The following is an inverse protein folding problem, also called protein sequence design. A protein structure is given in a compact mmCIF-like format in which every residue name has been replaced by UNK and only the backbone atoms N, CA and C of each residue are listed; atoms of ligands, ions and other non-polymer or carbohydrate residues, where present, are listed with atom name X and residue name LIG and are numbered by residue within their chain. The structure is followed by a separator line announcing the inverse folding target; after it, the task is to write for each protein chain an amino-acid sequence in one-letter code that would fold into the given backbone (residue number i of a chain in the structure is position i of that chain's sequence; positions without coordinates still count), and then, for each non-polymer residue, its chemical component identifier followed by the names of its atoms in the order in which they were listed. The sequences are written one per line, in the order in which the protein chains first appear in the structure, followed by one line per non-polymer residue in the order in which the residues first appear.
data_IF_933814322459
#
_entry.id   IF_933814322459
#
_cell.length_a   1.000
_cell.length_b   1.000
_cell.length_c   1.000
_cell.angle_alpha   90.00
_cell.angle_beta   90.00
_cell.angle_gamma   90.00
#
_symmetry.space_group_name_H-M   'P 1'
#
loop_
_entity.id
_entity.type
_entity.pdbx_description
1 polymer ?
#
# COMPACT_ATOMS: atom_id res chain seq x y z
N UNK A 1 19.66 5.16 23.40
CA UNK A 1 18.68 5.20 23.17
C UNK A 1 18.92 4.29 21.56
N UNK A 2 18.54 3.54 21.38
CA UNK A 2 19.08 2.11 20.34
C UNK A 2 18.30 2.13 18.97
N UNK A 3 18.94 3.14 18.46
CA UNK A 3 18.35 3.23 16.91
C UNK A 3 18.04 1.92 16.36
N UNK A 4 16.84 1.79 15.85
CA UNK A 4 16.04 0.46 15.56
C UNK A 4 16.49 0.76 14.33
N UNK A 5 17.59 0.24 13.47
CA UNK A 5 17.48 0.35 11.92
C UNK A 5 16.76 -0.35 11.38
N UNK A 6 15.70 0.10 11.12
CA UNK A 6 14.55 -1.08 10.32
C UNK A 6 15.18 -1.47 8.79
N UNK A 7 15.18 -2.64 9.07
CA UNK A 7 15.73 -3.09 7.52
C UNK A 7 14.93 -2.81 6.59
N UNK A 8 15.21 -2.76 5.32
CA UNK A 8 14.67 -2.38 4.25
C UNK A 8 13.36 -3.44 4.06
N UNK A 9 14.04 -4.52 4.40
CA UNK A 9 12.75 -6.05 4.29
C UNK A 9 11.96 -6.31 5.57
N UNK A 10 11.49 -5.08 6.23
CA UNK A 10 10.87 -5.49 7.48
C UNK A 10 9.43 -5.21 7.28
N UNK A 11 8.78 -4.42 6.37
CA UNK A 11 7.48 -3.86 6.18
C UNK A 11 6.78 -4.95 5.12
N UNK A 12 7.30 -5.49 3.98
CA UNK A 12 6.76 -7.10 3.62
C UNK A 12 7.08 -8.09 4.32
N UNK A 13 7.78 -8.29 5.43
CA UNK A 13 7.61 -9.48 6.02
C UNK A 13 6.17 -9.13 7.33
N UNK A 14 5.67 -8.08 7.63
CA UNK A 14 4.52 -7.84 7.86
C UNK A 14 3.47 -8.40 7.07
N UNK A 15 3.73 -8.02 5.96
CA UNK A 15 2.63 -8.20 4.81
C UNK A 15 2.11 -9.42 4.83
N UNK A 16 3.49 -10.46 4.37
CA UNK A 16 3.67 -12.17 4.33
C UNK A 16 2.62 -12.65 5.62
N UNK A 17 3.41 -11.78 6.41
CA UNK A 17 2.83 -12.69 7.94
C UNK A 17 0.92 -12.48 7.78
N UNK A 18 0.27 -11.63 7.67
CA UNK A 18 -1.28 -10.94 7.89
C UNK A 18 -1.56 -11.92 6.84
N UNK A 19 -1.02 -12.20 5.37
CA UNK A 19 -1.86 -12.96 4.16
C UNK A 19 -1.86 -14.58 4.95
N UNK A 20 -0.33 -15.10 5.63
CA UNK A 20 -0.38 -16.30 6.61
C UNK A 20 -1.41 -16.80 7.35
N UNK A 21 -1.78 -15.52 8.03
CA UNK A 21 -2.51 -15.65 9.35
C UNK A 21 -3.94 -15.86 8.54
N UNK A 22 -4.40 -14.79 7.71
CA UNK A 22 -5.39 -15.35 6.36
C UNK A 22 -5.86 -16.49 6.35
N UNK A 23 -4.61 -16.98 5.71
CA UNK A 23 -4.74 -17.97 4.63
C UNK A 23 -4.88 -19.26 5.93
N UNK A 24 -4.25 -19.22 7.00
CA UNK A 24 -4.38 -20.18 8.11
C UNK A 24 -6.11 -20.21 8.81
N UNK A 25 -6.44 -19.26 9.20
CA UNK A 25 -7.82 -18.82 9.62
C UNK A 25 -9.04 -19.08 8.80
N UNK A 26 -8.58 -19.11 7.30
CA UNK A 26 -10.02 -18.47 6.49
C UNK A 26 -10.33 -20.14 5.90
N UNK A 27 -8.72 -21.13 5.77
CA UNK A 27 -8.91 -22.27 5.33
C UNK A 27 -8.77 -22.11 3.37
N UNK A 28 -8.45 -21.10 3.04
CA UNK A 28 -8.44 -20.59 2.10
C UNK A 28 -7.24 -19.97 1.29
N UNK A 29 -6.71 -20.01 0.10
CA UNK A 29 -6.14 -18.85 -0.65
C UNK A 29 -6.01 -17.55 -0.37
N UNK A 30 -5.67 -16.73 0.55
CA UNK A 30 -6.08 -15.27 0.51
C UNK A 30 -6.23 -14.49 -0.73
N UNK A 31 -7.73 -13.51 -0.51
CA UNK A 31 -7.91 -13.13 -1.77
C UNK A 31 -6.57 -11.31 -1.47
N UNK A 32 -6.20 -11.05 -1.70
CA UNK A 32 -5.17 -9.44 -1.83
C UNK A 32 -5.59 -8.76 -2.71
N UNK A 33 -5.79 -7.25 -2.16
CA UNK A 33 -6.20 -6.19 -3.24
C UNK A 33 -4.88 -5.39 -2.64
N UNK A 34 -4.75 -4.89 -3.53
CA UNK A 34 -3.29 -3.59 -3.51
C UNK A 34 -3.66 -2.58 -4.17
N UNK A 35 -4.01 -1.30 -3.27
CA UNK A 35 -4.66 0.02 -3.68
C UNK A 35 -3.71 1.16 -3.83
N UNK A 36 -3.06 1.72 -5.03
CA UNK A 36 -2.29 2.66 -5.00
C UNK A 36 -2.95 3.85 -5.32
N UNK A 37 -2.12 4.65 -4.07
CA UNK A 37 -3.10 6.46 -4.03
C UNK A 37 -1.98 7.17 -4.17
N UNK A 38 -2.51 8.38 -4.44
CA UNK A 38 -1.92 9.35 -4.67
C UNK A 38 -1.58 9.98 -5.91
N UNK A 39 -1.14 11.54 -6.32
CA UNK A 39 -1.10 11.97 -7.28
C UNK A 39 0.28 12.35 -7.83
N UNK A 40 0.35 12.23 -9.48
CA UNK A 40 1.45 11.74 -10.11
C UNK A 40 1.69 12.57 -10.56
N UNK A 41 1.27 14.01 -10.26
CA UNK A 41 1.54 15.33 -10.59
C UNK A 41 2.48 16.05 -9.63
N UNK A 42 2.22 15.90 -8.49
CA UNK A 42 2.67 16.07 -7.23
C UNK A 42 3.50 15.36 -6.82
N UNK A 43 4.52 15.20 -7.30
CA UNK A 43 6.03 14.52 -7.00
C UNK A 43 5.54 13.35 -6.68
N UNK A 44 6.41 13.05 -5.25
CA UNK A 44 6.58 11.76 -4.66
C UNK A 44 5.16 10.97 -3.92
N UNK A 45 4.07 12.37 -3.85
CA UNK A 45 2.85 11.86 -3.84
C UNK A 45 1.90 10.58 -4.76
N UNK A 46 2.85 10.71 -6.26
CA UNK A 46 2.60 9.65 -7.05
C UNK A 46 3.29 7.99 -6.33
N UNK A 47 3.59 8.11 -5.44
CA UNK A 47 4.75 6.89 -5.18
C UNK A 47 3.56 5.40 -5.39
N UNK A 48 2.47 5.25 -4.76
CA UNK A 48 1.58 4.12 -4.27
C UNK A 48 0.84 4.36 -5.58
N UNK A 49 0.29 5.40 -6.43
CA UNK A 49 0.23 4.71 -7.76
C UNK A 49 0.86 3.97 -9.29
N UNK A 50 2.32 4.51 -8.60
CA UNK A 50 3.53 4.43 -9.96
C UNK A 50 3.74 2.62 -9.39
N UNK A 51 3.59 2.59 -7.43
CA UNK A 51 3.63 1.14 -7.36
C UNK A 51 3.18 0.07 -8.58
N UNK A 52 1.36 0.73 -8.09
CA UNK A 52 0.94 -0.36 -8.78
C UNK A 52 0.61 -0.58 -10.20
N UNK A 53 1.01 0.76 -11.10
CA UNK A 53 1.17 0.77 -12.55
C UNK A 53 2.45 -0.42 -12.61
N UNK A 54 2.89 -0.27 -12.18
CA UNK A 54 4.83 -0.74 -12.58
C UNK A 54 3.81 -2.57 -12.58
N UNK A 55 3.26 -2.77 -11.16
CA UNK A 55 2.95 -4.04 -10.99
C UNK A 55 2.17 -4.56 -12.13
N UNK A 56 1.29 -4.00 -12.32
CA UNK A 56 0.14 -4.27 -13.49
C UNK A 56 0.78 -4.45 -14.75
N UNK A 57 1.87 -3.70 -15.53
CA UNK A 57 3.08 -4.02 -16.38
C UNK A 57 3.75 -4.66 -16.58
N UNK A 58 4.15 -5.78 -15.18
CA UNK A 58 4.88 -6.69 -15.05
C UNK A 58 4.44 -7.80 -14.75
N UNK A 59 2.84 -8.21 -14.33
CA UNK A 59 2.78 -9.24 -13.90
C UNK A 59 1.52 -10.06 -14.88
N UNK A 60 1.48 -11.09 -14.60
CA UNK A 60 -0.07 -11.38 -14.99
C UNK A 60 -1.21 -11.26 -14.13
N UNK A 61 -2.48 -11.46 -14.94
CA UNK A 61 -3.41 -11.57 -13.68
C UNK A 61 -3.85 -12.55 -13.11
N UNK A 62 -3.61 -12.59 -12.01
CA UNK A 62 -4.30 -13.54 -11.22
C UNK A 62 -5.91 -13.43 -10.23
N UNK A 63 -6.42 -14.92 -10.32
CA UNK A 63 -8.09 -14.51 -9.70
C UNK A 63 -7.63 -14.03 -8.09
N UNK A 64 -6.32 -14.39 -7.01
CA UNK A 64 -6.23 -13.95 -5.58
C UNK A 64 -5.84 -12.71 -6.12
N UNK A 65 -5.05 -11.90 -6.80
CA UNK A 65 -4.86 -10.56 -6.54
C UNK A 65 -6.03 -9.64 -7.43
N UNK A 66 -5.60 -8.35 -7.10
CA UNK A 66 -6.52 -7.56 -7.72
C UNK A 66 -5.57 -5.96 -7.19
N UNK A 67 -5.15 -5.48 -8.47
CA UNK A 67 -4.53 -4.12 -8.52
C UNK A 67 -5.40 -3.12 -8.88
N UNK A 68 -5.27 -1.88 -7.99
CA UNK A 68 -6.77 -0.93 -8.22
C UNK A 68 -5.50 0.42 -8.41
N UNK A 69 -5.19 1.22 -9.25
CA UNK A 69 -4.69 2.67 -9.68
C UNK A 69 -5.70 3.82 -9.28
N UNK A 70 -6.06 3.95 -7.63
CA UNK A 70 -6.63 5.18 -7.30
C UNK A 70 -6.96 5.87 -7.40
N UNK A 71 -6.07 6.79 -7.81
CA UNK A 71 -5.25 8.03 -7.55
C UNK A 71 -5.38 8.74 -6.42
N UNK A 72 -6.45 9.69 -6.17
CA UNK A 72 -7.40 10.45 -5.31
C UNK A 72 -8.40 10.54 -4.34
N UNK A 73 -8.73 9.44 -5.00
CA UNK A 73 -10.48 9.16 -4.92
C UNK A 73 -10.47 7.75 -4.60
N UNK A 74 -9.89 6.55 -3.57
CA UNK A 74 -9.81 5.15 -3.27
C UNK A 74 -11.06 4.91 -2.99
N UNK A 75 -12.11 5.68 -2.09
CA UNK A 75 -13.07 5.55 -2.55
C UNK A 75 -14.33 4.97 -3.38
N UNK A 76 -13.88 5.61 -4.56
CA UNK A 76 -14.47 5.27 -5.87
C UNK A 76 -14.49 3.60 -5.98
N UNK A 77 -13.45 3.16 -5.34
CA UNK A 77 -13.59 1.71 -5.79
C UNK A 77 -13.90 1.04 -5.00
N UNK A 78 -14.95 1.47 -3.67
CA UNK A 78 -15.50 0.36 -3.32
C UNK A 78 -16.24 -0.78 -3.66
N UNK A 79 -17.32 0.01 -4.57
CA UNK A 79 -17.94 -1.54 -5.62
C UNK A 79 -17.23 -2.37 -6.13
N UNK A 80 -15.57 -2.16 -6.74
CA UNK A 80 -14.81 -3.37 -6.92
C UNK A 80 -14.34 -4.02 -6.11
N UNK A 81 -13.88 -3.59 -5.07
CA UNK A 81 -13.44 -4.06 -4.02
C UNK A 81 -14.91 -5.16 -3.13
N UNK A 82 -15.68 -4.82 -3.27
CA UNK A 82 -16.75 -5.49 -2.56
C UNK A 82 -17.17 -6.91 -3.59
N UNK A 83 -17.11 -6.40 -5.22
CA UNK A 83 -16.98 -7.88 -6.09
C UNK A 83 -16.01 -8.84 -5.97
N UNK A 84 -14.39 -7.65 -5.67
CA UNK A 84 -14.05 -9.27 -5.62
C UNK A 84 -13.43 -10.14 -4.12
N UNK A 85 -14.44 -9.12 -3.02
CA UNK A 85 -14.53 -9.96 -1.78
C UNK A 85 -13.20 -10.20 -1.23
N UNK A 86 -12.01 -9.37 -0.93
CA UNK A 86 -10.56 -9.33 -0.36
C UNK A 86 -10.85 -9.73 1.07
N UNK A 87 -9.57 -10.56 1.21
CA UNK A 87 -9.34 -11.03 2.65
C UNK A 87 -8.30 -10.04 3.22
N UNK A 88 -7.29 -9.31 2.35
CA UNK A 88 -6.51 -8.35 3.07
C UNK A 88 -6.79 -7.33 1.54
N UNK A 89 -6.78 -6.02 2.25
CA UNK A 89 -6.31 -4.65 1.17
C UNK A 89 -5.15 -4.18 1.99
N UNK A 90 -4.13 -3.68 1.13
CA UNK A 90 -2.95 -3.40 1.08
C UNK A 90 -3.45 -1.90 0.63
N UNK A 91 -3.10 -0.56 1.33
CA UNK A 91 -3.31 0.68 0.78
C UNK A 91 -1.82 1.41 0.80
N UNK A 92 -1.39 1.63 -0.35
CA UNK A 92 -0.30 1.89 -0.57
C UNK A 92 -0.22 3.58 -1.31
N UNK A 93 0.72 4.71 0.07
CA UNK A 93 0.17 5.96 -0.25
C UNK A 93 2.01 6.49 0.19
N UNK A 94 2.35 7.73 -0.26
CA UNK A 94 3.43 8.84 0.11
C UNK A 94 2.54 8.94 1.14
N UNK A 95 3.58 8.51 2.55
CA UNK A 95 3.10 9.07 4.11
C UNK A 95 4.05 9.87 4.67
N UNK A 96 3.73 10.68 5.81
CA UNK A 96 4.64 11.51 6.67
C UNK A 96 4.57 10.41 7.66
N UNK A 97 5.79 10.04 7.99
CA UNK A 97 5.83 9.24 8.86
C UNK A 97 6.90 9.49 10.07
N UNK A 98 7.81 10.39 9.91
CA UNK A 98 8.91 11.27 10.74
C UNK A 98 10.32 10.35 10.45
N UNK A 99 10.31 9.71 8.65
CA UNK A 99 11.41 8.57 8.60
C UNK A 99 12.13 8.78 7.72
N UNK A 100 13.60 8.55 7.53
CA UNK A 100 13.72 8.98 6.89
C UNK A 100 13.54 9.06 5.09
N UNK A 101 14.05 10.14 4.14
CA UNK A 101 12.87 10.42 2.98
C UNK A 101 13.60 8.63 2.01
N UNK A 102 12.21 8.57 1.86
CA UNK A 102 12.61 7.08 0.30
C UNK A 102 12.30 5.77 1.61
N UNK A 103 12.63 5.89 2.97
CA UNK A 103 12.02 4.71 3.84
C UNK A 103 10.85 4.24 4.01
N UNK A 104 10.65 2.72 4.08
CA UNK A 104 9.13 2.10 3.27
C UNK A 104 8.42 1.51 5.16
N UNK A 105 7.72 1.83 5.11
CA UNK A 105 7.37 1.27 6.37
C UNK A 105 5.48 0.12 6.36
N UNK A 106 5.11 -0.48 7.12
CA UNK A 106 3.67 -1.08 7.06
C UNK A 106 3.11 -0.86 8.38
N UNK A 107 2.11 -0.96 8.35
CA UNK A 107 1.42 -1.24 9.79
C UNK A 107 -0.16 -1.59 9.47
N UNK A 108 -0.64 -2.35 10.29
CA UNK A 108 -2.06 -2.44 10.42
C UNK A 108 -2.67 -0.85 11.03
N UNK A 109 -3.74 -1.01 9.81
CA UNK A 109 -4.77 0.27 9.85
C UNK A 109 -4.85 1.03 11.01
N UNK A 110 -5.23 -0.08 12.26
CA UNK A 110 -6.13 0.10 13.43
C UNK A 110 -4.55 0.83 14.54
N UNK A 111 -3.24 0.72 13.76
CA UNK A 111 -2.46 1.39 14.67
C UNK A 111 -1.20 2.31 14.23
N UNK A 112 -2.03 2.96 13.31
CA UNK A 112 -1.71 4.26 11.78
C UNK A 112 -1.88 5.53 12.49
N UNK A 113 -2.06 5.28 13.73
CA UNK A 113 -2.28 6.75 14.97
C UNK A 113 -1.23 7.41 14.52
N UNK A 114 0.22 7.78 13.85
CA UNK A 114 0.64 8.62 14.11
C UNK A 114 1.03 9.02 12.65
N UNK A 115 0.49 8.57 11.70
CA UNK A 115 0.94 8.92 10.34
C UNK A 115 -0.19 9.58 9.42
N UNK A 116 0.24 10.62 8.66
CA UNK A 116 -0.66 11.75 8.24
C UNK A 116 -0.43 11.54 6.37
N UNK A 117 -1.35 11.05 6.33
CA UNK A 117 -1.73 10.39 4.52
C UNK A 117 -1.22 11.94 3.88
N UNK A 118 -0.83 11.76 2.74
CA UNK A 118 -1.19 12.95 1.42
C UNK A 118 -2.34 13.58 1.47
N UNK A 119 -2.53 14.26 0.95
CA UNK A 119 -4.14 15.03 0.19
C UNK A 119 -5.05 14.72 -0.14
N UNK A 120 -5.47 13.63 0.73
CA UNK A 120 -6.86 13.04 0.03
C UNK A 120 -8.13 13.94 0.15
N UNK A 121 -9.13 13.23 -0.45
CA UNK A 121 -10.55 13.69 -0.22
C UNK A 121 -10.93 13.69 1.05
N UNK A 122 -10.87 12.03 1.48
CA UNK A 122 -11.44 11.40 2.19
C UNK A 122 -10.09 10.53 3.30
N UNK A 123 -10.16 10.84 4.48
CA UNK A 123 -8.76 10.27 5.18
C UNK A 123 -8.58 8.94 5.11
N UNK A 124 -7.48 8.07 5.11
CA UNK A 124 -7.51 6.45 5.15
C UNK A 124 -8.42 6.19 6.49
N UNK A 125 -8.16 6.73 7.10
CA UNK A 125 -8.66 6.17 8.21
C UNK A 125 -9.73 5.73 8.22
N UNK A 126 -11.04 6.48 7.38
CA UNK A 126 -12.49 6.49 7.83
C UNK A 126 -12.58 5.74 6.29
N UNK A 127 -11.66 5.67 4.91
CA UNK A 127 -11.38 4.48 3.99
C UNK A 127 -11.51 3.06 4.61
N UNK A 128 -10.16 2.66 5.78
CA UNK A 128 -9.92 1.69 6.20
C UNK A 128 -10.84 1.11 7.58
N UNK A 129 -11.50 2.27 7.80
CA UNK A 129 -12.91 1.70 8.79
C UNK A 129 -14.04 1.01 8.07
N UNK A 130 -14.41 2.01 7.16
CA UNK A 130 -15.22 1.47 6.22
C UNK A 130 -15.01 0.02 5.32
N UNK A 131 -14.04 -0.34 4.92
CA UNK A 131 -13.66 -1.29 4.33
C UNK A 131 -13.52 -2.67 5.31
N UNK A 132 -12.84 -2.34 6.04
CA UNK A 132 -12.64 -3.37 7.23
C UNK A 132 -14.80 -4.06 7.89
N UNK A 133 -15.29 -2.87 8.26
CA UNK A 133 -16.66 -2.42 8.56
C UNK A 133 -17.63 -3.86 7.35
N UNK A 134 -17.50 -3.30 6.29
CA UNK A 134 -18.39 -3.50 5.14
C UNK A 134 -17.93 -4.85 4.41
N UNK A 135 -16.36 -5.04 4.32
CA UNK A 135 -15.71 -6.48 3.96
C UNK A 135 -15.47 -7.64 4.56
N UNK A 136 -15.31 -7.31 6.07
CA UNK A 136 -14.70 -8.31 6.39
C UNK A 136 -13.23 -8.52 6.22
N UNK A 137 -12.42 -7.27 6.53
CA UNK A 137 -10.80 -7.59 5.69
C UNK A 137 -10.43 -7.15 6.72
N UNK A 138 -9.23 -7.76 6.43
CA UNK A 138 -7.73 -6.81 7.45
C UNK A 138 -7.42 -5.87 6.14
N UNK A 139 -7.18 -4.63 6.73
CA UNK A 139 -6.54 -3.62 6.16
C UNK A 139 -5.04 -2.80 6.57
N UNK A 140 -4.18 -2.93 5.74
CA UNK A 140 -2.83 -2.74 5.85
C UNK A 140 -2.05 -1.83 5.26
N UNK A 141 -1.35 -0.41 5.78
CA UNK A 141 -1.11 0.68 5.07
C UNK A 141 0.32 0.02 5.05
N UNK A 142 0.72 0.87 3.37
CA UNK A 142 2.36 0.87 3.33
C UNK A 142 2.51 2.28 2.88
N UNK A 143 3.40 2.81 3.61
CA UNK A 143 3.67 4.48 3.42
C UNK A 143 5.17 4.53 3.02
N UNK A 144 5.30 4.78 2.00
CA UNK A 144 6.89 5.60 2.03
C UNK A 144 6.80 7.21 1.92
N UNK A 145 7.99 7.38 2.77
CA UNK A 145 8.54 8.51 2.93
C UNK A 145 8.62 9.47 2.11
N UNK A 146 7.57 10.78 1.93
CA UNK A 146 7.99 11.57 0.84
C UNK A 146 9.46 12.63 0.69
N UNK A 147 9.69 13.38 -0.16
CA UNK A 147 11.12 14.25 -0.11
C UNK A 147 9.67 15.36 -0.31
N UNK A 148 9.62 15.42 -1.18
CA UNK A 148 8.52 16.93 -2.00
C UNK A 148 7.69 16.29 -2.52
N UNK A 149 6.47 17.40 -2.70
CA UNK A 149 4.69 16.84 -2.65
C UNK A 149 4.45 18.00 -3.58
N UNK A 150 5.57 18.86 -4.42
CA UNK A 150 5.13 20.06 -4.97
C UNK A 150 4.50 19.65 -6.29
N UNK A 151 3.89 20.34 -7.06
CA UNK A 151 3.24 20.45 -8.39
C UNK A 151 4.31 20.57 -9.52
N UNK A 152 3.56 19.60 -10.69
CA UNK A 152 4.77 19.40 -11.40
C UNK A 152 6.14 19.06 -10.84
N UNK A 153 6.13 18.44 -10.37
CA UNK A 153 7.80 17.58 -9.84
C UNK A 153 8.00 15.73 -10.24
N UNK A 154 8.74 15.61 -10.86
CA UNK A 154 9.04 14.28 -10.35
C UNK A 154 8.79 13.32 -9.16
N UNK A 155 8.76 12.10 -9.46
CA UNK A 155 9.43 11.66 -7.85
C UNK A 155 10.96 11.73 -7.47
N UNK A 156 10.96 12.07 -6.33
CA UNK A 156 12.30 12.11 -5.60
C UNK A 156 13.21 11.01 -6.26
N UNK A 157 14.55 11.30 -5.95
CA UNK A 157 15.41 9.79 -6.24
C UNK A 157 15.24 8.94 -4.97
N UNK A 158 14.87 8.90 -3.85
CA UNK A 158 14.82 8.56 -3.32
C UNK A 158 13.31 7.70 -2.64
N UNK A 159 12.48 8.19 -3.17
CA UNK A 159 11.16 7.99 -3.25
C UNK A 159 11.30 7.19 -4.48
N UNK A 160 11.23 7.33 -6.13
CA UNK A 160 11.98 6.21 -7.27
C UNK A 160 12.80 5.39 -6.88
N UNK A 161 13.84 5.44 -5.94
CA UNK A 161 14.17 3.96 -5.02
C UNK A 161 13.28 3.43 -4.37
N UNK A 162 12.72 3.68 -3.69
CA UNK A 162 11.39 2.79 -2.89
C UNK A 162 10.36 2.58 -3.60
N UNK A 163 9.94 3.04 -4.72
CA UNK A 163 8.83 2.54 -5.42
C UNK A 163 9.21 0.88 -6.32
N UNK A 164 10.56 1.51 -6.52
CA UNK A 164 11.43 0.12 -7.31
C UNK A 164 11.58 -0.80 -6.37
N UNK A 165 11.88 -1.03 -5.12
CA UNK A 165 11.69 -2.13 -3.98
C UNK A 165 10.83 -2.45 -3.78
N UNK A 166 9.32 -1.57 -3.93
CA UNK A 166 8.22 -1.95 -3.20
C UNK A 166 8.24 -3.28 -4.69
N UNK A 167 7.75 -2.83 -5.52
CA UNK A 167 7.21 -3.32 -7.15
C UNK A 167 8.56 -4.62 -6.77
N UNK A 168 9.62 -4.92 -6.58
CA UNK A 168 10.50 -5.89 -6.81
C UNK A 168 9.44 -6.50 -5.45
N UNK A 169 9.93 -6.55 -4.29
CA UNK A 169 9.62 -7.18 -3.23
C UNK A 169 7.85 -7.77 -3.62
N UNK A 170 7.37 -7.02 -4.16
CA UNK A 170 5.70 -7.55 -4.28
C UNK A 170 5.78 -8.33 -5.46
N UNK A 171 6.44 -8.29 -6.02
CA UNK A 171 6.63 -8.93 -7.68
C UNK A 171 7.51 -10.39 -6.65
N UNK A 172 8.23 -10.44 -5.98
CA UNK A 172 8.59 -12.02 -5.36
C UNK A 172 8.10 -12.41 -4.82
N UNK A 173 7.22 -11.51 -4.01
CA UNK A 173 6.25 -12.46 -3.18
C UNK A 173 4.79 -12.97 -3.92
N UNK A 174 4.72 -12.28 -4.95
CA UNK A 174 3.11 -12.68 -5.77
C UNK A 174 3.72 -13.85 -6.45
N UNK A 175 5.10 -13.85 -7.25
CA UNK A 175 5.93 -15.04 -7.79
C UNK A 175 5.87 -16.38 -7.05
N UNK A 176 6.08 -16.10 -5.88
CA UNK A 176 6.45 -17.33 -4.87
C UNK A 176 4.94 -17.95 -4.39
N UNK A 177 3.94 -17.22 -4.19
CA UNK A 177 2.27 -17.39 -3.57
C UNK A 177 1.69 -18.35 -4.74
#
# INVERSE_FOLDING_TARGET
MEEMKMSSSSWIKLLKRAARSLAKNRNHTPRIALVGIGNEINGDDGAGVRTIRSLKENLPERPTWLFIDAGLAPENFSGTLRRFQPDLVVLIDAAEMGLPAGEIACVDWGDAGGWSASTHSLPLNMLSAFLVSELDCQVMLVGIQPVQMEMDQPLSDEVSRAVNEAVAELHNWMSAA
#
